data_IF_225716100851
#
_entry.id   IF_225716100851
#
_cell.length_a   1.000
_cell.length_b   1.000
_cell.length_c   1.000
_cell.angle_alpha   90.00
_cell.angle_beta   90.00
_cell.angle_gamma   90.00
#
_symmetry.space_group_name_H-M   'P 1'
#
loop_
_entity.id
_entity.type
_entity.pdbx_description
1 polymer ?
#
# COMPACT_ATOMS: atom_id res chain seq x y z
N UNK A 1 -1.81 -14.79 -41.78
CA UNK A 1 -1.24 -15.37 -42.07
C UNK A 1 -2.09 -16.75 -40.69
N UNK A 2 -2.55 -17.53 -41.15
CA UNK A 2 -2.90 -18.82 -40.10
C UNK A 2 -1.96 -19.52 -39.96
N UNK A 3 -1.99 -19.75 -38.41
CA UNK A 3 -0.95 -20.83 -37.96
C UNK A 3 -1.84 -22.04 -37.35
N UNK A 4 -1.24 -23.15 -37.99
CA UNK A 4 -2.29 -24.27 -37.92
C UNK A 4 -2.24 -24.70 -36.47
N UNK A 5 -3.35 -25.32 -35.85
CA UNK A 5 -2.97 -25.78 -34.49
C UNK A 5 -1.79 -26.86 -34.14
N UNK A 6 -1.58 -27.92 -34.98
CA UNK A 6 -0.46 -28.41 -34.91
C UNK A 6 0.93 -27.73 -34.40
N UNK A 7 0.95 -26.80 -35.39
CA UNK A 7 2.46 -25.82 -35.79
C UNK A 7 2.17 -25.23 -33.90
N UNK A 8 1.03 -24.62 -33.44
CA UNK A 8 1.12 -23.87 -32.22
C UNK A 8 1.12 -25.21 -31.19
N UNK A 9 0.73 -25.91 -31.08
CA UNK A 9 0.89 -27.60 -30.17
C UNK A 9 2.51 -27.74 -30.07
N UNK A 10 3.43 -27.96 -31.32
CA UNK A 10 4.16 -28.07 -31.49
C UNK A 10 5.11 -27.14 -30.55
N UNK A 11 5.15 -25.50 -30.92
CA UNK A 11 5.54 -24.78 -30.46
C UNK A 11 5.21 -24.20 -28.93
N UNK A 12 4.15 -24.79 -28.42
CA UNK A 12 4.18 -24.78 -26.89
C UNK A 12 4.88 -26.04 -26.18
N UNK A 13 5.02 -27.20 -26.93
CA UNK A 13 5.66 -28.31 -26.38
C UNK A 13 7.50 -27.74 -26.56
N UNK A 14 7.83 -27.00 -27.28
CA UNK A 14 9.05 -26.46 -27.48
C UNK A 14 9.10 -25.69 -26.27
N UNK A 15 8.61 -24.78 -26.49
CA UNK A 15 8.33 -23.34 -25.02
C UNK A 15 8.50 -24.05 -23.53
N UNK A 16 7.80 -24.89 -23.29
CA UNK A 16 7.64 -25.91 -22.33
C UNK A 16 8.82 -26.67 -21.59
N UNK A 17 9.57 -27.41 -23.46
CA UNK A 17 10.49 -27.83 -22.67
C UNK A 17 11.93 -27.46 -22.36
N UNK A 18 11.56 -25.73 -22.02
CA UNK A 18 12.82 -24.89 -22.02
C UNK A 18 13.37 -25.13 -20.85
N UNK A 19 14.31 -25.67 -20.04
CA UNK A 19 14.99 -25.61 -18.45
C UNK A 19 15.11 -24.03 -18.33
N UNK A 20 15.18 -23.11 -19.10
CA UNK A 20 14.59 -21.90 -18.16
C UNK A 20 13.47 -21.45 -17.37
N UNK A 21 12.51 -22.37 -17.82
CA UNK A 21 10.98 -22.35 -16.79
C UNK A 21 10.86 -22.97 -15.56
N UNK A 22 11.96 -23.99 -15.67
CA UNK A 22 12.36 -24.74 -14.62
C UNK A 22 12.86 -24.03 -13.17
N UNK A 23 12.13 -22.60 -12.92
CA UNK A 23 12.71 -22.19 -11.25
C UNK A 23 12.18 -23.17 -10.25
N UNK A 24 13.61 -23.99 -9.80
CA UNK A 24 12.85 -24.64 -9.04
C UNK A 24 12.42 -23.69 -7.51
N UNK A 25 11.59 -23.98 -6.72
CA UNK A 25 10.55 -22.64 -5.77
C UNK A 25 11.92 -22.74 -4.52
N UNK A 26 12.21 -21.65 -4.25
CA UNK A 26 13.24 -21.10 -3.05
C UNK A 26 12.81 -22.16 -1.87
N UNK A 27 14.11 -22.47 -1.18
CA UNK A 27 13.46 -23.10 -0.21
C UNK A 27 12.80 -23.12 1.19
N UNK A 28 12.77 -22.14 0.75
CA UNK A 28 11.81 -21.42 2.06
C UNK A 28 10.40 -20.88 1.88
N UNK A 29 9.90 -21.61 0.69
CA UNK A 29 8.81 -21.01 -0.40
C UNK A 29 7.99 -21.93 0.60
N UNK A 30 8.01 -23.30 1.26
CA UNK A 30 7.14 -23.66 2.01
C UNK A 30 6.65 -22.90 3.81
N UNK A 31 7.85 -22.04 3.93
CA UNK A 31 7.35 -22.03 5.09
C UNK A 31 6.73 -20.63 5.52
N UNK A 32 7.57 -20.20 3.93
CA UNK A 32 6.58 -18.59 4.11
C UNK A 32 5.16 -18.22 3.38
N UNK A 33 4.65 -19.81 2.79
CA UNK A 33 3.49 -19.68 2.32
C UNK A 33 2.58 -20.50 3.27
N UNK A 34 3.16 -20.84 4.32
CA UNK A 34 2.45 -21.58 5.63
C UNK A 34 2.31 -19.99 6.64
N UNK A 35 3.44 -19.43 7.00
CA UNK A 35 3.85 -18.17 7.24
C UNK A 35 2.35 -17.22 7.21
N UNK A 36 2.34 -16.92 5.55
CA UNK A 36 1.17 -16.07 5.12
C UNK A 36 -0.21 -16.50 5.29
N UNK A 37 -0.51 -17.92 5.67
CA UNK A 37 -1.85 -18.84 5.72
C UNK A 37 -2.05 -18.34 6.93
N UNK A 38 -0.81 -18.90 8.09
CA UNK A 38 -0.87 -18.57 9.42
C UNK A 38 -1.25 -17.13 9.70
N UNK A 39 -1.02 -16.38 9.34
CA UNK A 39 -0.91 -15.07 9.86
C UNK A 39 -2.78 -14.55 9.33
N UNK A 40 -2.99 -14.89 7.93
CA UNK A 40 -4.52 -14.88 7.52
C UNK A 40 -5.56 -15.87 8.38
N UNK A 41 -5.20 -16.32 9.17
CA UNK A 41 -6.18 -17.59 9.85
C UNK A 41 -6.28 -16.34 11.12
N UNK A 42 -4.76 -16.47 11.94
CA UNK A 42 -4.95 -15.65 13.07
C UNK A 42 -6.07 -14.33 13.02
N UNK A 43 -6.08 -14.01 12.06
CA UNK A 43 -6.59 -12.23 11.98
C UNK A 43 -8.35 -12.42 11.31
N UNK A 44 -8.89 -14.12 10.99
CA UNK A 44 -10.34 -14.21 10.92
C UNK A 44 -10.89 -14.66 12.63
N UNK A 45 -9.86 -15.27 13.73
CA UNK A 45 -10.27 -15.76 15.06
C UNK A 45 -10.33 -14.11 15.74
N UNK A 46 -9.97 -12.60 15.37
CA UNK A 46 -10.23 -11.64 16.35
C UNK A 46 -11.02 -11.16 15.79
N UNK A 47 -11.97 -11.28 14.82
CA UNK A 47 -13.32 -10.25 14.25
C UNK A 47 -14.36 -11.30 14.96
N UNK A 48 -14.45 -12.09 15.68
CA UNK A 48 -15.65 -12.64 16.14
C UNK A 48 -15.74 -12.21 17.94
N UNK A 49 -15.17 -11.20 18.38
CA UNK A 49 -15.31 -10.86 19.83
C UNK A 49 -15.61 -8.98 19.55
N UNK A 50 -16.29 -8.64 19.02
CA UNK A 50 -17.03 -7.19 19.00
C UNK A 50 -18.44 -7.24 18.50
N UNK A 51 -18.68 -8.46 18.94
CA UNK A 51 -20.46 -8.13 18.78
C UNK A 51 -20.87 -8.29 20.14
N UNK A 52 -20.97 -7.06 21.05
CA UNK A 52 -21.25 -7.47 22.56
C UNK A 52 -21.41 -5.45 22.89
N UNK A 53 -23.51 -5.76 22.90
CA UNK A 53 -24.07 -4.32 23.75
C UNK A 53 -24.32 -2.94 23.11
N UNK A 54 -25.47 -3.01 22.58
CA UNK A 54 -26.42 -2.08 22.80
C UNK A 54 -27.87 -1.95 22.16
N UNK A 55 -28.46 -2.98 23.04
CA UNK A 55 -30.40 -2.89 22.46
C UNK A 55 -30.94 -1.91 23.51
N UNK A 56 -31.65 -0.69 23.20
CA UNK A 56 -32.81 -0.28 24.31
C UNK A 56 -33.18 0.88 23.66
N UNK A 57 -33.88 1.44 22.93
CA UNK A 57 -35.56 1.49 23.04
C UNK A 57 -35.52 3.06 23.75
N UNK A 58 -35.60 4.39 22.74
CA UNK A 58 -37.09 5.14 23.05
C UNK A 58 -38.19 5.12 21.32
N UNK A 59 -39.15 4.57 21.63
CA UNK A 59 -40.04 5.04 20.53
C UNK A 59 -40.94 5.95 21.00
N UNK A 60 -41.61 7.08 20.17
CA UNK A 60 -42.74 8.06 20.29
C UNK A 60 -42.93 8.57 18.81
N UNK A 61 -43.63 7.77 18.25
CA UNK A 61 -44.69 8.50 17.59
C UNK A 61 -44.69 9.13 16.52
N UNK A 62 -45.31 8.41 15.11
CA UNK A 62 -46.15 9.51 14.23
C UNK A 62 -46.33 9.11 12.83
N UNK A 63 -47.16 8.26 12.28
CA UNK A 63 -46.92 8.35 10.97
C UNK A 63 -47.64 7.10 9.95
N UNK A 64 -48.93 6.91 9.52
CA UNK A 64 -49.09 5.77 8.77
C UNK A 64 -48.74 5.69 7.52
N UNK A 65 -47.84 4.58 6.93
CA UNK A 65 -48.35 4.11 5.78
C UNK A 65 -48.59 2.83 5.52
N UNK A 66 -49.69 2.39 5.51
CA UNK A 66 -49.61 0.88 4.53
C UNK A 66 -48.32 0.14 3.86
N UNK A 67 -47.79 -0.82 4.50
CA UNK A 67 -47.26 -1.91 3.79
C UNK A 67 -47.85 -2.98 3.85
N UNK A 68 -48.85 -3.65 3.15
CA UNK A 68 -48.64 -5.49 2.95
C UNK A 68 -47.25 -5.93 2.62
N UNK A 69 -47.05 -6.75 3.61
CA UNK A 69 -46.31 -7.43 3.28
C UNK A 69 -46.99 -8.68 3.10
N UNK A 70 -46.98 -9.67 1.83
CA UNK A 70 -47.28 -11.11 1.98
C UNK A 70 -46.46 -12.19 2.82
N UNK A 71 -46.78 -12.47 3.56
CA UNK A 71 -46.11 -14.05 3.61
C UNK A 71 -46.14 -14.96 2.79
N UNK A 72 -44.76 -15.32 2.21
CA UNK A 72 -44.27 -16.20 1.84
C UNK A 72 -43.66 -17.50 2.78
N UNK A 73 -44.24 -18.20 3.28
CA UNK A 73 -43.74 -19.33 4.25
C UNK A 73 -42.27 -20.16 3.23
N UNK A 74 -41.24 -19.84 2.80
CA UNK A 74 -40.26 -20.35 2.84
C UNK A 74 -39.04 -20.93 3.69
N UNK A 75 -39.74 -22.13 3.83
CA UNK A 75 -38.64 -23.20 5.07
C UNK A 75 -37.39 -23.22 4.37
N UNK A 76 -36.06 -22.72 5.02
CA UNK A 76 -34.86 -23.19 4.65
C UNK A 76 -34.59 -23.94 5.94
N UNK A 77 -34.60 -25.33 5.38
CA UNK A 77 -33.81 -26.40 6.40
C UNK A 77 -32.30 -26.41 5.91
N UNK A 78 -31.47 -26.22 6.23
CA UNK A 78 -30.46 -26.85 6.39
C UNK A 78 -29.36 -26.67 7.38
N UNK A 79 -29.53 -28.30 7.72
CA UNK A 79 -27.82 -28.74 9.20
C UNK A 79 -27.16 -27.95 9.13
N UNK A 80 -27.09 -27.71 10.46
CA UNK A 80 -25.67 -27.81 11.20
C UNK A 80 -25.31 -29.45 11.76
N UNK A 81 -24.08 -29.47 10.39
CA UNK A 81 -23.31 -30.74 10.96
C UNK A 81 -21.99 -30.35 11.69
N UNK A 82 -21.55 -30.35 12.29
CA UNK A 82 -20.81 -30.13 13.23
C UNK A 82 -19.69 -31.50 13.03
N UNK A 83 -18.34 -31.26 12.10
CA UNK A 83 -17.20 -32.25 12.02
C UNK A 83 -16.34 -31.74 12.46
N UNK A 84 -16.22 -31.85 14.62
CA UNK A 84 -15.78 -31.84 14.97
C UNK A 84 -14.44 -32.83 14.56
N UNK A 85 -13.02 -32.35 13.94
CA UNK A 85 -12.23 -33.51 13.92
C UNK A 85 -11.25 -32.97 14.58
N UNK A 86 -11.23 -33.26 15.92
CA UNK A 86 -10.05 -33.52 17.16
C UNK A 86 -8.46 -34.34 16.64
N UNK A 87 -8.10 -33.38 16.64
CA UNK A 87 -6.55 -34.20 16.20
C UNK A 87 -5.67 -34.00 17.95
N UNK A 88 -5.10 -35.14 17.70
CA UNK A 88 -4.86 -35.56 19.33
C UNK A 88 -3.37 -34.88 19.00
N UNK A 89 -2.47 -34.01 19.95
CA UNK A 89 -1.34 -33.67 19.69
C UNK A 89 -0.32 -34.59 20.20
N UNK A 90 0.97 -34.96 19.53
CA UNK A 90 1.89 -35.90 19.62
C UNK A 90 2.48 -35.19 20.81
N UNK A 91 2.79 -35.23 21.87
CA UNK A 91 3.40 -35.25 23.53
C UNK A 91 5.27 -35.89 22.73
N UNK A 92 6.09 -35.04 22.14
CA UNK A 92 7.21 -35.35 22.41
C UNK A 92 8.22 -34.30 23.13
N UNK A 93 9.36 -34.57 24.20
CA UNK A 93 9.89 -34.23 24.93
C UNK A 93 11.46 -33.37 24.21
N UNK A 94 12.02 -32.45 24.60
CA UNK A 94 13.44 -32.10 23.92
C UNK A 94 13.44 -30.96 25.01
N UNK A 95 14.02 -30.53 26.33
CA UNK A 95 14.44 -29.49 26.98
C UNK A 95 15.84 -29.38 26.92
N UNK A 96 16.43 -28.70 25.84
CA UNK A 96 17.65 -28.58 25.67
C UNK A 96 18.22 -27.04 25.02
N UNK A 97 18.82 -26.19 26.46
CA UNK A 97 20.29 -25.71 26.45
C UNK A 97 19.50 -24.11 25.81
N UNK A 98 19.39 -22.91 26.83
CA UNK A 98 20.21 -21.79 26.49
C UNK A 98 21.79 -21.25 26.31
N UNK A 99 21.90 -20.50 25.17
CA UNK A 99 23.57 -20.52 25.06
C UNK A 99 23.66 -19.11 25.71
N UNK A 100 24.44 -18.86 26.88
CA UNK A 100 24.56 -17.97 27.43
C UNK A 100 24.60 -16.52 27.16
N UNK A 101 24.72 -14.97 27.99
CA UNK A 101 24.62 -13.87 27.93
C UNK A 101 26.41 -13.34 27.60
N UNK A 102 26.83 -13.12 26.25
CA UNK A 102 28.15 -12.27 25.95
C UNK A 102 28.06 -10.75 26.61
N UNK A 103 29.29 -10.61 27.58
CA UNK A 103 29.13 -9.63 28.50
C UNK A 103 30.04 -8.34 27.73
N UNK A 104 30.40 -7.51 27.57
CA UNK A 104 30.37 -6.44 26.65
C UNK A 104 32.55 -6.43 27.37
N UNK A 105 33.02 -5.95 25.68
CA UNK A 105 34.59 -5.54 26.30
C UNK A 105 34.91 -4.26 26.17
N UNK A 106 35.17 -3.45 27.06
CA UNK A 106 35.70 -2.11 27.16
C UNK A 106 37.16 -2.30 26.35
N UNK A 107 37.74 -0.94 25.68
CA UNK A 107 38.94 -0.04 26.07
C UNK A 107 39.41 -0.32 23.91
N UNK A 108 39.36 0.55 23.52
CA UNK A 108 40.68 2.13 22.94
C UNK A 108 39.81 2.82 23.32
N UNK A 109 40.95 3.94 24.39
CA UNK A 109 41.59 5.06 24.32
C UNK A 109 42.79 5.33 23.21
N UNK A 110 42.08 6.24 22.14
CA UNK A 110 43.71 6.36 21.31
C UNK A 110 43.25 8.26 21.78
N UNK A 111 43.90 8.33 22.94
CA UNK A 111 44.66 10.13 22.96
C UNK A 111 45.80 10.16 21.81
N UNK A 112 46.05 11.07 20.79
CA UNK A 112 46.88 11.50 20.47
C UNK A 112 46.59 13.39 19.87
N UNK A 113 47.44 13.62 21.24
CA UNK A 113 47.88 15.11 21.07
C UNK A 113 48.81 15.17 19.78
N UNK A 114 48.25 16.93 19.48
CA UNK A 114 49.46 16.87 18.36
C UNK A 114 49.38 18.29 17.58
N UNK A 115 49.49 19.00 18.05
CA UNK A 115 49.94 20.29 17.80
C UNK A 115 49.77 21.29 16.76
N UNK A 116 49.21 22.73 16.80
CA UNK A 116 48.82 23.69 16.14
C UNK A 116 50.61 24.14 15.86
N UNK A 117 51.05 25.12 14.96
CA UNK A 117 51.41 25.71 14.91
C UNK A 117 50.74 26.84 13.95
N UNK A 118 50.90 28.53 14.22
CA UNK A 118 50.33 29.49 13.60
C UNK A 118 51.37 29.81 12.71
N UNK A 119 51.63 30.50 11.69
CA UNK A 119 51.75 31.00 10.38
C UNK A 119 51.14 31.41 9.45
N UNK A 120 51.31 32.83 9.02
CA UNK A 120 50.64 33.91 7.59
C UNK A 120 51.09 33.79 6.44
N UNK A 121 50.03 34.57 5.70
CA UNK A 121 50.08 33.65 4.50
C UNK A 121 50.67 35.14 3.00
N UNK A 122 50.69 34.97 1.90
CA UNK A 122 49.61 34.03 1.16
C UNK A 122 50.07 33.43 -0.42
N UNK A 123 49.77 32.51 -0.83
CA UNK A 123 50.17 31.90 -2.17
C UNK A 123 48.60 31.80 -2.71
N UNK A 124 48.63 32.68 -4.01
CA UNK A 124 47.38 32.33 -4.88
C UNK A 124 47.33 31.14 -5.80
N UNK A 125 46.60 30.12 -5.02
CA UNK A 125 46.05 29.32 -5.77
C UNK A 125 44.62 29.78 -6.81
N UNK A 126 44.69 29.56 -8.08
CA UNK A 126 43.74 29.48 -8.95
C UNK A 126 42.81 28.55 -7.96
N UNK A 127 41.80 29.23 -7.84
CA UNK A 127 39.96 28.75 -7.66
C UNK A 127 39.50 28.13 -8.52
N UNK A 128 39.66 26.33 -8.58
CA UNK A 128 39.04 25.76 -8.83
C UNK A 128 37.68 25.65 -8.53
N UNK A 129 36.61 26.31 -9.38
CA UNK A 129 35.63 26.93 -9.42
C UNK A 129 34.91 25.10 -9.22
N UNK A 130 34.82 24.48 -8.50
CA UNK A 130 33.35 23.56 -7.61
C UNK A 130 32.11 24.40 -8.27
N UNK A 131 31.61 23.48 -9.43
CA UNK A 131 30.22 23.68 -10.01
C UNK A 131 29.43 23.59 -8.61
N UNK A 132 29.11 25.20 -7.85
CA UNK A 132 28.11 25.49 -7.12
C UNK A 132 26.54 24.61 -7.97
N UNK A 133 26.04 23.75 -7.50
CA UNK A 133 24.85 23.28 -8.10
C UNK A 133 24.21 24.15 -7.41
N UNK A 134 24.08 25.65 -7.92
CA UNK A 134 22.84 26.86 -7.95
C UNK A 134 21.55 25.54 -8.73
N UNK A 135 21.16 24.51 -7.92
CA UNK A 135 20.00 23.82 -8.39
C UNK A 135 18.96 24.75 -7.71
N UNK A 136 18.14 25.66 -8.36
CA UNK A 136 17.14 26.34 -7.85
C UNK A 136 16.26 24.36 -7.74
N UNK A 137 15.26 24.92 -6.48
CA UNK A 137 14.50 24.15 -6.25
C UNK A 137 13.42 23.63 -7.69
N UNK A 138 13.47 22.55 -7.91
CA UNK A 138 12.61 21.91 -8.85
C UNK A 138 10.91 22.84 -8.61
N UNK A 139 10.62 23.73 -9.43
CA UNK A 139 9.34 24.45 -9.30
C UNK A 139 7.78 23.35 -9.46
N UNK A 140 7.39 23.33 -8.77
CA UNK A 140 6.51 22.34 -7.82
C UNK A 140 5.36 22.89 -8.81
N UNK A 141 5.18 22.08 -10.18
CA UNK A 141 4.13 21.96 -10.94
C UNK A 141 3.01 20.83 -11.06
N UNK A 142 1.94 21.48 -11.66
CA UNK A 142 0.62 20.06 -11.48
C UNK A 142 -0.03 20.31 -10.50
N UNK A 143 -1.35 19.57 -9.99
CA UNK A 143 -2.22 19.80 -9.38
C UNK A 143 -1.56 19.23 -7.77
N UNK A 144 -2.13 19.88 -6.71
CA UNK A 144 -1.82 18.99 -5.61
C UNK A 144 -2.59 17.75 -5.09
N UNK A 145 -1.60 16.79 -4.38
CA UNK A 145 -2.61 15.83 -4.12
C UNK A 145 -2.42 15.79 -2.17
N UNK A 146 -3.24 16.14 -1.39
CA UNK A 146 -3.67 16.21 -0.07
C UNK A 146 -3.82 14.88 0.59
N UNK A 147 -3.30 15.12 2.12
CA UNK A 147 -3.26 13.79 2.86
C UNK A 147 -4.52 13.16 2.91
N UNK A 148 -5.56 14.32 2.85
CA UNK A 148 -7.26 13.47 2.52
C UNK A 148 -7.67 13.08 1.20
N UNK A 149 -7.24 13.69 -0.15
CA UNK A 149 -7.70 13.24 -1.50
C UNK A 149 -7.03 14.38 -2.15
N UNK A 150 -8.31 14.51 -3.49
CA UNK A 150 -7.34 15.46 -4.46
C UNK A 150 -8.15 15.87 -5.08
N UNK A 151 -8.25 17.32 -4.94
CA UNK A 151 -9.56 17.98 -5.59
C UNK A 151 -10.48 18.16 -4.60
N UNK A 152 -11.72 17.96 -4.85
CA UNK A 152 -13.13 17.74 -4.49
C UNK A 152 -13.12 16.37 -3.88
N UNK A 153 -12.07 15.11 -4.40
CA UNK A 153 -13.15 14.36 -4.10
C UNK A 153 -11.64 13.64 -2.82
N UNK A 154 -12.13 12.98 -1.80
CA UNK A 154 -11.43 12.65 -0.46
C UNK A 154 -11.65 11.06 -0.51
N UNK A 155 -10.72 10.51 0.46
CA UNK A 155 -11.08 9.07 0.55
C UNK A 155 -11.88 8.88 1.54
N UNK A 156 -12.72 7.92 1.78
CA UNK A 156 -13.89 7.08 2.45
C UNK A 156 -15.13 8.00 1.33
N UNK A 157 -15.07 8.82 0.44
CA UNK A 157 -16.33 8.91 -0.23
C UNK A 157 -16.54 7.89 -0.82
N UNK A 158 -18.74 7.53 -0.57
CA UNK A 158 -19.04 6.69 -1.97
C UNK A 158 -19.07 7.14 -3.00
N UNK A 159 -19.26 5.91 -4.01
CA UNK A 159 -19.71 6.28 -5.20
C UNK A 159 -20.24 7.38 -5.71
N UNK A 160 -21.53 7.61 -4.86
CA UNK A 160 -22.91 8.73 -4.93
C UNK A 160 -22.16 9.84 -4.17
N UNK A 161 -21.64 9.71 -3.41
CA UNK A 161 -20.92 11.04 -3.04
C UNK A 161 -19.86 11.60 -3.58
N UNK A 162 -19.29 10.70 -4.65
CA UNK A 162 -17.79 10.93 -5.51
C UNK A 162 -18.90 11.91 -6.52
N UNK A 163 -20.10 11.49 -6.79
CA UNK A 163 -20.72 11.74 -8.10
C UNK A 163 -21.40 12.83 -7.70
N UNK A 164 -21.99 12.85 -6.87
CA UNK A 164 -22.48 14.54 -5.92
C UNK A 164 -21.86 15.58 -5.79
N UNK A 165 -20.39 15.41 -6.15
CA UNK A 165 -19.48 16.46 -6.09
C UNK A 165 -19.16 16.81 -7.86
N UNK A 166 -20.04 16.50 -8.75
CA UNK A 166 -19.85 16.52 -9.78
C UNK A 166 -19.21 16.03 -11.08
N UNK A 167 -18.33 14.71 -10.30
CA UNK A 167 -17.10 13.96 -10.54
C UNK A 167 -17.87 13.08 -11.68
N UNK A 168 -17.49 12.43 -12.52
CA UNK A 168 -17.82 11.58 -13.30
C UNK A 168 -16.98 10.20 -13.13
N UNK A 169 -17.57 9.36 -12.94
CA UNK A 169 -17.08 7.86 -13.25
C UNK A 169 -17.44 7.17 -13.99
N UNK A 170 -16.16 6.74 -15.04
CA UNK A 170 -16.27 6.07 -16.05
C UNK A 170 -15.40 4.64 -16.10
N UNK A 171 -15.66 3.63 -17.23
CA UNK A 171 -14.92 2.52 -17.04
C UNK A 171 -15.01 1.64 -15.38
N UNK A 172 -15.83 1.31 -15.33
CA UNK A 172 -15.89 0.47 -13.99
C UNK A 172 -15.30 -0.53 -14.19
N UNK A 173 -14.07 -1.22 -13.30
CA UNK A 173 -13.59 -2.48 -13.39
C UNK A 173 -13.37 -2.96 -12.00
N UNK A 174 -14.40 -4.08 -12.03
CA UNK A 174 -14.58 -4.29 -10.77
C UNK A 174 -13.47 -5.79 -10.44
N UNK A 175 -12.95 -5.55 -9.10
CA UNK A 175 -11.69 -6.15 -9.07
C UNK A 175 -11.97 -6.69 -7.43
N UNK A 176 -12.35 -7.84 -7.02
CA UNK A 176 -12.57 -8.28 -5.85
C UNK A 176 -13.53 -7.76 -5.09
N UNK A 177 -13.95 -6.86 -4.22
CA UNK A 177 -14.66 -6.54 -4.04
C UNK A 177 -14.41 -4.95 -3.80
N UNK A 178 -13.57 -4.30 -4.22
CA UNK A 178 -13.61 -3.12 -4.86
C UNK A 178 -13.97 -2.91 -6.30
N UNK A 179 -14.06 -1.79 -7.31
CA UNK A 179 -14.36 -1.17 -8.60
C UNK A 179 -13.57 -0.10 -8.81
N UNK A 180 -12.66 0.03 -9.56
CA UNK A 180 -11.45 1.02 -10.60
C UNK A 180 -12.42 1.62 -11.13
N UNK A 181 -12.53 2.81 -11.20
CA UNK A 181 -12.92 4.33 -11.97
C UNK A 181 -12.24 4.51 -12.60
N UNK A 182 -12.58 5.40 -13.77
CA UNK A 182 -11.51 6.74 -14.39
C UNK A 182 -12.48 8.02 -13.83
N UNK A 183 -11.91 8.67 -12.82
CA UNK A 183 -12.48 10.05 -12.48
C UNK A 183 -12.00 11.02 -12.76
N UNK A 184 -13.05 11.81 -13.30
CA UNK A 184 -12.83 13.22 -14.20
C UNK A 184 -13.60 14.43 -13.58
N UNK A 185 -13.47 15.67 -14.50
CA UNK A 185 -14.89 16.83 -14.03
C UNK A 185 -14.73 16.89 -12.27
N UNK A 186 -15.92 17.43 -11.88
CA UNK A 186 -15.55 17.80 -10.39
C UNK A 186 -15.21 18.53 -9.49
N UNK A 187 -14.42 19.04 -10.12
CA UNK A 187 -13.28 20.20 -9.04
C UNK A 187 -12.10 18.61 -8.62
N UNK A 188 -12.32 17.67 -9.43
CA UNK A 188 -11.24 16.76 -9.41
C UNK A 188 -9.92 17.42 -10.67
N UNK A 189 -8.78 18.08 -10.13
CA UNK A 189 -7.62 19.06 -11.17
C UNK A 189 -6.84 18.10 -12.27
N UNK A 190 -6.98 16.77 -12.41
CA UNK A 190 -6.77 16.39 -13.60
C UNK A 190 -7.47 14.58 -13.37
N UNK A 191 -7.68 14.33 -14.52
CA UNK A 191 -8.11 12.46 -14.90
C UNK A 191 -7.05 11.53 -13.60
N UNK A 192 -7.67 10.94 -12.71
CA UNK A 192 -7.35 10.06 -12.05
C UNK A 192 -8.02 8.76 -12.06
N UNK A 193 -7.16 7.58 -11.64
CA UNK A 193 -7.54 6.59 -11.54
C UNK A 193 -7.70 6.29 -9.79
N UNK A 194 -9.24 5.75 -9.89
CA UNK A 194 -9.44 5.58 -8.24
C UNK A 194 -10.12 4.51 -8.06
N UNK A 195 -9.94 3.58 -6.63
CA UNK A 195 -10.22 2.31 -6.12
C UNK A 195 -11.49 2.72 -5.33
N UNK A 196 -13.22 2.30 -5.42
CA UNK A 196 -13.59 2.41 -4.91
C UNK A 196 -14.12 0.90 -3.78
N UNK A 197 -14.41 1.25 -2.52
CA UNK A 197 -14.77 -0.03 -2.10
C UNK A 197 -16.29 0.18 -1.61
N UNK A 198 -17.76 -0.48 -1.81
CA UNK A 198 -18.99 -0.54 -1.14
C UNK A 198 -19.02 -0.85 0.47
N UNK A 199 -17.87 -0.48 0.87
CA UNK A 199 -18.41 -0.73 2.49
C UNK A 199 -17.32 0.52 2.97
N UNK A 200 -16.31 0.97 2.20
CA UNK A 200 -15.22 1.87 2.61
C UNK A 200 -15.24 3.00 2.15
N UNK A 201 -15.90 2.81 0.70
CA UNK A 201 -15.54 4.31 -0.18
C UNK A 201 -14.56 4.17 -0.82
N UNK A 202 -14.10 5.52 -1.00
CA UNK A 202 -12.68 5.86 -2.02
C UNK A 202 -11.18 4.90 -0.99
N UNK A 203 -10.66 4.16 -1.31
CA UNK A 203 -9.54 3.49 -0.77
C UNK A 203 -8.10 3.77 -1.49
N UNK A 204 -8.12 4.52 -2.89
CA UNK A 204 -7.05 4.76 -3.53
C UNK A 204 -7.41 6.14 -4.55
N UNK A 205 -6.47 6.62 -4.79
CA UNK A 205 -6.28 7.97 -5.49
C UNK A 205 -5.06 8.03 -6.52
N UNK A 206 -5.02 8.13 -7.79
CA UNK A 206 -4.00 7.48 -8.70
C UNK A 206 -3.81 9.07 -9.72
N UNK A 207 -3.51 9.82 -9.94
CA UNK A 207 -3.65 10.56 -10.80
C UNK A 207 -2.65 10.37 -11.66
N UNK A 208 -3.51 10.51 -13.09
CA UNK A 208 -2.91 9.97 -14.15
C UNK A 208 -1.58 11.16 -14.55
N UNK A 209 -1.73 12.54 -14.13
CA UNK A 209 -0.68 13.63 -14.30
C UNK A 209 0.37 13.75 -13.38
N UNK A 210 1.65 14.02 -13.16
CA UNK A 210 2.22 14.82 -12.52
C UNK A 210 1.56 15.59 -11.45
N UNK A 211 1.59 15.21 -9.96
CA UNK A 211 1.09 16.04 -9.32
C UNK A 211 2.07 16.23 -7.74
N UNK A 212 2.27 16.94 -6.78
CA UNK A 212 2.87 16.73 -5.97
C UNK A 212 1.62 17.24 -4.69
N UNK A 213 2.86 16.86 -3.45
CA UNK A 213 1.95 16.93 -2.02
C UNK A 213 2.41 18.14 -1.28
N UNK A 214 1.75 18.54 -0.26
CA UNK A 214 1.82 19.84 0.34
C UNK A 214 3.50 20.36 0.66
N UNK A 215 4.18 19.21 1.17
CA UNK A 215 5.66 19.11 0.67
C UNK A 215 6.38 19.35 -0.20
N UNK A 216 5.56 19.66 -1.24
CA UNK A 216 6.49 20.03 -2.84
C UNK A 216 7.24 19.01 -3.39
N UNK A 217 6.58 17.45 -2.53
CA UNK A 217 7.56 16.19 -3.15
C UNK A 217 6.11 15.88 -4.36
N UNK A 218 6.84 15.26 -5.53
CA UNK A 218 6.29 14.68 -6.65
C UNK A 218 7.07 14.28 -7.65
N UNK A 219 6.39 14.38 -9.39
CA UNK A 219 7.35 13.61 -10.38
C UNK A 219 9.07 14.59 -10.10
N UNK A 220 9.89 14.16 -10.31
CA UNK A 220 11.20 14.50 -10.99
C UNK A 220 11.61 14.71 -9.50
N UNK A 221 11.29 14.08 -7.75
CA UNK A 221 11.74 14.10 -6.68
C UNK A 221 13.11 13.20 -6.40
N UNK A 222 13.93 13.46 -6.16
CA UNK A 222 14.82 12.24 -5.76
C UNK A 222 14.41 11.92 -4.20
N UNK A 223 14.91 10.51 -4.62
CA UNK A 223 14.67 9.83 -3.06
C UNK A 223 15.53 10.09 -2.09
N UNK A 224 16.41 11.20 -2.03
CA UNK A 224 16.82 11.76 -0.59
C UNK A 224 16.01 12.95 -0.54
N UNK A 225 15.25 13.72 -1.18
CA UNK A 225 13.86 14.69 -1.29
C UNK A 225 12.72 14.03 -0.29
N UNK A 226 11.90 13.17 -0.70
CA UNK A 226 11.30 12.36 0.06
C UNK A 226 11.78 11.90 1.55
N UNK A 227 12.24 11.22 1.52
CA UNK A 227 13.22 10.78 2.78
C UNK A 227 13.18 12.21 3.97
N UNK A 228 14.05 13.18 3.24
CA UNK A 228 13.76 14.28 3.70
C UNK A 228 12.56 15.31 4.27
N UNK A 229 11.21 15.26 3.44
CA UNK A 229 10.50 15.58 3.70
C UNK A 229 9.21 15.07 4.36
N UNK A 230 9.41 13.22 4.46
CA UNK A 230 8.76 12.28 5.25
C UNK A 230 9.53 11.58 5.97
N UNK A 231 9.92 12.15 7.04
CA UNK A 231 10.88 10.95 8.40
C UNK A 231 10.44 10.05 8.76
N UNK A 232 8.98 9.29 8.87
CA UNK A 232 8.65 8.05 8.86
C UNK A 232 8.08 7.73 7.73
N UNK A 233 8.94 7.78 6.41
CA UNK A 233 8.89 7.16 5.29
C UNK A 233 9.81 5.62 5.14
N UNK A 234 9.23 4.61 4.53
CA UNK A 234 9.53 3.25 4.27
C UNK A 234 10.18 3.01 3.00
N UNK A 235 11.43 2.81 2.69
CA UNK A 235 11.97 2.30 1.27
C UNK A 235 11.33 1.28 0.75
N UNK A 236 11.09 0.66 -0.82
CA UNK A 236 10.59 -0.35 -0.82
C UNK A 236 11.51 -0.69 -2.45
N UNK A 237 11.21 -1.99 -2.97
CA UNK A 237 12.03 -1.88 -4.01
C UNK A 237 11.11 -0.91 -4.93
N UNK A 238 11.82 -0.11 -5.47
CA UNK A 238 10.70 0.94 -6.93
C UNK A 238 10.35 1.89 -6.26
N UNK A 239 9.91 1.53 -4.59
CA UNK A 239 9.10 2.63 -4.33
C UNK A 239 9.37 3.05 -2.89
N UNK A 240 8.79 4.83 -2.74
CA UNK A 240 8.87 4.62 -0.85
C UNK A 240 7.37 5.22 -0.93
N UNK A 241 6.77 4.40 0.64
CA UNK A 241 5.71 4.92 1.29
C UNK A 241 6.08 5.72 2.27
N UNK A 242 5.27 7.17 2.59
CA UNK A 242 5.02 7.78 3.64
C UNK A 242 3.96 8.03 4.44
N UNK A 243 3.93 8.09 5.52
CA UNK A 243 2.54 8.27 6.26
C UNK A 243 2.21 9.53 6.08
N UNK A 244 0.75 9.66 5.70
CA UNK A 244 -0.08 10.35 5.64
C UNK A 244 -2.01 10.69 6.19
N UNK A 245 -1.48 11.11 7.66
CA UNK A 245 -2.67 11.02 8.57
C UNK A 245 -3.57 9.57 8.59
N UNK A 246 -4.02 9.55 7.86
CA UNK A 246 -5.13 7.91 7.43
C UNK A 246 -4.54 6.91 6.67
N UNK A 247 -3.79 7.71 5.90
CA UNK A 247 -3.46 7.31 4.54
C UNK A 247 -1.82 7.02 4.64
N UNK A 248 -1.48 6.57 3.27
CA UNK A 248 0.12 6.65 3.01
C UNK A 248 -0.01 7.18 1.40
N UNK A 249 1.23 8.33 1.51
CA UNK A 249 1.25 8.13 0.20
C UNK A 249 2.35 6.94 -0.54
N UNK A 250 2.29 6.78 -1.94
CA UNK A 250 3.17 6.12 -2.43
C UNK A 250 3.81 6.99 -3.80
N UNK A 251 5.41 7.13 -3.53
CA UNK A 251 6.18 7.47 -4.54
C UNK A 251 6.58 6.28 -5.05
N UNK A 252 6.58 6.31 -6.90
CA UNK A 252 7.39 4.98 -7.61
C UNK A 252 8.24 6.23 -7.97
N UNK A 253 9.22 4.87 -7.70
CA UNK A 253 11.03 5.75 -8.41
C UNK A 253 11.19 4.95 -9.32
N UNK A 254 11.68 5.49 -10.98
CA UNK A 254 12.29 5.27 -12.10
C UNK A 254 14.01 5.61 -11.42
N UNK A 255 15.21 5.09 -12.14
CA UNK A 255 16.22 5.60 -11.77
C UNK A 255 16.26 6.63 -10.99
N UNK A 256 15.71 6.51 -9.10
CA UNK A 256 15.83 7.24 -8.49
C UNK A 256 15.15 8.49 -7.92
N UNK A 257 14.50 8.84 -9.38
CA UNK A 257 13.42 9.92 -9.21
C UNK A 257 12.04 9.45 -9.11
N UNK A 258 11.27 10.06 -8.44
CA UNK A 258 9.66 9.74 -8.45
C UNK A 258 9.00 10.17 -9.75
N UNK A 259 8.40 9.14 -10.43
CA UNK A 259 7.77 9.18 -11.58
C UNK A 259 6.23 8.68 -11.17
N UNK A 260 5.74 8.81 -10.72
CA UNK A 260 4.47 8.63 -9.90
C UNK A 260 4.35 9.17 -8.55
N UNK A 261 3.13 9.36 -7.77
CA UNK A 261 2.77 9.62 -6.88
C UNK A 261 1.32 9.33 -6.73
N UNK A 262 1.09 8.42 -5.66
CA UNK A 262 -0.22 7.95 -5.20
C UNK A 262 -0.87 8.32 -4.12
N UNK A 263 -2.40 7.98 -3.21
CA UNK A 263 -2.62 7.99 -2.00
C UNK A 263 -3.46 7.19 -2.05
N UNK A 264 -3.19 6.52 -0.70
CA UNK A 264 -3.64 5.15 -0.32
C UNK A 264 -4.36 4.97 1.23
N UNK A 265 -5.77 4.69 1.19
CA UNK A 265 -6.10 4.41 2.83
C UNK A 265 -5.07 3.21 3.55
N UNK A 266 -4.42 3.24 4.81
CA UNK A 266 -4.11 3.05 5.27
C UNK A 266 -4.35 0.96 5.64
N UNK A 267 -4.20 -0.34 5.07
CA UNK A 267 -5.18 -1.33 5.30
C UNK A 267 -6.16 -1.39 4.60
N UNK A 268 -6.14 -0.88 3.13
CA UNK A 268 -7.31 -1.26 2.13
C UNK A 268 -7.30 -3.12 1.61
N UNK A 269 -8.62 -3.31 1.98
CA UNK A 269 -8.66 -4.61 1.53
C UNK A 269 -9.00 -5.23 0.40
N UNK A 270 -8.53 -4.18 -0.85
CA UNK A 270 -8.62 -4.28 -2.29
C UNK A 270 -6.86 -3.81 -2.70
N UNK A 271 -6.44 -3.24 -1.91
CA UNK A 271 -5.01 -2.52 -2.83
C UNK A 271 -3.94 -3.51 -2.68
N UNK A 272 -3.91 -4.13 -4.35
CA UNK A 272 -3.18 -4.85 -4.33
C UNK A 272 -1.63 -4.28 -4.72
#
# INVERSE_FOLDING_TARGET
>A
MNISEDELEQRLRTLFADERLDLPPPPDAGTVIVAGARRRRRRRHVVQAVAGVAAAVVAVSGGLTMVRLHTEDGTAVMSADGTESSVKPPENLTQGRPPEPSTPGPTSTHDIRGSQPAGSPPSKTPQSSDPSPSRLPPVVTGPRLDVDGFGTVKLGMSDQQIAAQGVTLSNPNPVATCTVYNATGGGVPAPATIVVSKSAGLLVITPDQAVHTAEGIGNGATRQQVLAAYPGAKEQPGAITAPAATAEFEFLLEDSVVTHTSLSVVNADCAG
#
